data_IF_301715182411
#
_entry.id   IF_301715182411
#
_cell.length_a   1.000
_cell.length_b   1.000
_cell.length_c   1.000
_cell.angle_alpha   90.00
_cell.angle_beta   90.00
_cell.angle_gamma   90.00
#
_symmetry.space_group_name_H-M   'P 1'
#
loop_
_entity.id
_entity.type
_entity.pdbx_description
1 polymer ?
#
# COMPACT_ATOMS: atom_id res chain seq x y z
N UNK A 1 -14.98 10.07 -5.34
CA UNK A 1 -13.38 10.23 -5.44
C UNK A 1 -13.80 10.99 -6.61
N UNK A 2 -12.92 11.77 -7.62
CA UNK A 2 -13.00 12.27 -8.66
C UNK A 2 -11.85 12.14 -9.53
N UNK A 3 -12.12 11.16 -10.76
CA UNK A 3 -11.33 10.69 -11.52
C UNK A 3 -10.44 11.38 -11.65
N UNK A 4 -9.94 12.77 -11.11
CA UNK A 4 -8.68 13.58 -11.34
C UNK A 4 -8.08 13.28 -9.69
N UNK A 5 -8.20 12.68 -9.03
CA UNK A 5 -7.73 12.55 -7.51
C UNK A 5 -6.52 11.41 -7.73
N UNK A 6 -5.25 12.00 -7.29
CA UNK A 6 -4.44 11.06 -6.53
C UNK A 6 -5.22 9.60 -5.47
N UNK A 7 -5.11 8.23 -5.76
CA UNK A 7 -5.43 8.05 -4.73
C UNK A 7 -4.86 7.61 -3.61
N UNK A 8 -5.42 7.66 -2.74
CA UNK A 8 -4.38 7.28 -1.07
C UNK A 8 -3.08 6.39 -1.14
N UNK A 9 -3.31 5.12 -1.83
CA UNK A 9 -2.71 3.64 -1.72
C UNK A 9 -1.14 4.62 -2.91
N UNK A 10 -1.55 5.50 -3.79
CA UNK A 10 -0.56 6.00 -4.49
C UNK A 10 0.37 7.77 -3.77
N UNK A 11 -0.02 7.86 -2.55
CA UNK A 11 0.26 9.64 -1.72
C UNK A 11 1.93 9.07 -0.94
N UNK A 12 2.70 9.83 -0.74
CA UNK A 12 3.44 9.97 0.80
C UNK A 12 2.32 10.33 1.50
N UNK A 13 2.80 8.80 2.67
CA UNK A 13 2.10 8.75 3.92
C UNK A 13 2.93 9.09 4.76
N UNK A 14 2.61 10.17 5.33
CA UNK A 14 3.36 11.25 6.56
C UNK A 14 2.46 11.33 7.88
N UNK A 15 2.79 10.31 8.84
CA UNK A 15 1.71 10.51 10.21
C UNK A 15 3.01 11.30 11.19
N UNK A 16 2.19 11.66 11.71
CA UNK A 16 1.77 12.93 13.02
C UNK A 16 2.10 11.97 14.49
N UNK A 17 3.06 11.75 15.04
CA UNK A 17 2.56 11.21 15.94
C UNK A 17 3.73 12.37 17.78
N UNK A 18 3.02 12.13 18.63
CA UNK A 18 3.18 13.36 19.53
C UNK A 18 1.93 12.92 20.65
N UNK A 19 2.73 13.36 21.91
CA UNK A 19 1.43 13.64 23.09
C UNK A 19 -0.14 14.60 22.39
N UNK A 20 -0.89 14.49 23.76
CA UNK A 20 -1.72 15.53 23.38
C UNK A 20 -1.59 16.71 23.76
N UNK A 21 -2.26 17.31 22.56
CA UNK A 21 -2.31 18.72 22.82
C UNK A 21 -0.81 18.95 22.30
N UNK A 22 -0.08 18.59 21.96
CA UNK A 22 1.60 18.85 21.01
C UNK A 22 1.47 20.06 19.75
N UNK A 23 0.30 19.86 19.07
CA UNK A 23 -0.17 20.83 17.75
C UNK A 23 -0.22 20.00 16.88
N UNK A 24 -0.51 18.40 16.66
CA UNK A 24 -0.20 17.74 15.88
C UNK A 24 -1.39 18.48 14.75
N UNK A 25 -2.71 18.60 14.81
CA UNK A 25 -3.74 18.69 14.30
C UNK A 25 -3.51 19.93 13.52
N UNK A 26 -2.74 21.10 14.42
CA UNK A 26 -2.50 22.51 13.97
C UNK A 26 -1.67 22.69 13.02
N UNK A 27 -0.55 21.46 13.04
CA UNK A 27 0.67 21.53 11.95
C UNK A 27 0.07 21.19 11.02
N UNK A 28 -0.87 19.75 10.98
CA UNK A 28 -1.40 19.59 9.42
C UNK A 28 -2.04 20.84 9.14
N UNK A 29 -3.12 21.79 9.52
CA UNK A 29 -3.45 22.80 9.03
C UNK A 29 -2.52 24.47 8.74
N UNK A 30 -1.51 24.31 9.80
CA UNK A 30 -0.34 24.86 9.09
C UNK A 30 0.23 24.66 7.72
N UNK A 31 0.76 23.34 7.57
CA UNK A 31 1.19 22.65 6.40
C UNK A 31 0.36 22.59 5.39
N UNK A 32 -1.27 22.40 5.27
CA UNK A 32 -2.09 22.39 3.92
C UNK A 32 -2.44 23.73 3.43
N UNK A 33 -2.56 24.39 4.71
CA UNK A 33 -3.06 25.95 4.18
C UNK A 33 -4.20 26.59 4.53
N UNK A 34 -5.04 25.02 5.42
CA UNK A 34 -6.60 25.48 5.16
C UNK A 34 -7.17 24.78 6.65
N UNK A 35 -7.42 25.84 7.06
CA UNK A 35 -8.00 26.00 8.97
C UNK A 35 -9.73 25.44 8.89
N UNK A 36 -9.83 23.79 8.03
CA UNK A 36 -10.65 23.36 7.87
C UNK A 36 -10.29 21.92 8.67
N UNK A 37 -11.68 22.07 10.22
CA UNK A 37 -11.52 20.89 11.11
C UNK A 37 -10.79 19.38 10.05
N UNK A 38 -10.46 18.48 10.49
CA UNK A 38 -10.02 16.83 9.60
C UNK A 38 -11.57 16.77 9.44
N UNK A 39 -11.51 16.96 8.05
CA UNK A 39 -12.76 15.75 7.79
C UNK A 39 -12.33 14.46 7.33
N UNK A 40 -12.43 13.63 7.83
CA UNK A 40 -12.77 11.92 7.18
C UNK A 40 -13.36 11.99 5.80
N UNK A 41 -12.08 11.96 4.35
CA UNK A 41 -13.40 11.59 3.66
C UNK A 41 -14.22 10.48 3.07
N UNK A 42 -14.16 9.21 4.27
CA UNK A 42 -14.73 8.27 4.23
C UNK A 42 -15.96 8.36 5.21
N UNK A 43 -17.25 8.59 5.10
CA UNK A 43 -18.11 8.64 6.02
C UNK A 43 -18.60 6.75 6.03
N UNK A 44 -17.98 6.30 7.45
CA UNK A 44 -19.10 4.65 8.06
C UNK A 44 -17.97 4.33 8.89
N UNK A 45 -17.07 4.41 9.74
CA UNK A 45 -16.25 3.88 10.53
C UNK A 45 -15.84 4.34 11.73
N UNK A 46 -16.14 3.94 12.47
CA UNK A 46 -15.50 5.31 13.81
C UNK A 46 -14.43 4.32 14.39
N UNK A 47 -13.85 4.32 13.23
CA UNK A 47 -12.24 3.20 13.53
C UNK A 47 -11.06 3.91 13.07
N UNK A 48 -11.65 5.00 11.84
CA UNK A 48 -10.28 5.24 10.78
C UNK A 48 -9.44 6.60 11.58
N UNK A 49 -8.66 6.22 11.24
CA UNK A 49 -7.25 7.43 11.71
C UNK A 49 -7.44 8.77 10.44
N UNK A 50 -7.80 10.00 11.48
CA UNK A 50 -7.93 11.30 10.15
C UNK A 50 -6.66 11.55 9.71
N UNK A 51 -7.43 11.64 8.37
CA UNK A 51 -6.19 11.76 7.89
C UNK A 51 -6.50 13.32 6.70
N UNK A 52 -5.61 13.58 5.71
CA UNK A 52 -5.96 14.90 5.24
C UNK A 52 -4.68 14.37 3.86
N UNK A 53 -5.50 14.56 2.99
CA UNK A 53 -4.72 14.59 1.29
C UNK A 53 -4.42 16.12 0.87
N UNK A 54 -3.12 15.83 0.26
CA UNK A 54 -2.72 17.43 -0.15
C UNK A 54 -1.55 17.19 -1.26
N UNK A 55 -1.35 17.98 -2.23
CA UNK A 55 0.07 18.24 -2.68
C UNK A 55 0.95 19.17 -2.28
N UNK A 56 1.99 18.98 -2.06
CA UNK A 56 3.38 19.50 -1.99
C UNK A 56 4.58 19.56 -2.92
N UNK A 57 4.55 20.91 -3.42
CA UNK A 57 5.21 21.38 -4.39
C UNK A 57 6.92 20.56 -3.85
N UNK A 58 7.50 20.00 -5.03
CA UNK A 58 8.82 19.29 -5.13
C UNK A 58 8.34 18.09 -4.35
N UNK A 59 7.62 17.63 -3.50
CA UNK A 59 7.49 16.32 -3.47
C UNK A 59 6.31 15.41 -4.20
N UNK A 60 5.29 16.23 -4.41
CA UNK A 60 3.95 15.63 -5.08
C UNK A 60 2.91 15.47 -4.16
N UNK A 61 1.82 14.59 -4.46
CA UNK A 61 0.70 14.03 -3.47
C UNK A 61 1.16 13.22 -2.26
N UNK A 62 0.81 13.48 -0.98
CA UNK A 62 0.64 13.37 0.21
C UNK A 62 -0.36 13.42 1.09
N UNK A 63 -0.20 12.35 1.77
CA UNK A 63 -1.75 12.04 2.73
C UNK A 63 -0.91 12.46 4.31
N UNK A 64 -1.68 12.98 5.29
CA UNK A 64 -0.77 13.34 6.26
C UNK A 64 -2.02 12.70 7.00
N UNK A 65 -1.35 11.61 8.17
CA UNK A 65 -2.61 10.68 9.12
C UNK A 65 -2.39 11.51 10.79
N UNK A 66 -3.20 12.20 10.91
CA UNK A 66 -3.20 12.62 12.87
C UNK A 66 -3.39 11.16 13.93
N UNK A 67 -2.25 11.26 14.31
CA UNK A 67 -2.26 9.89 15.37
C UNK A 67 -3.01 10.25 16.41
N UNK A 68 -3.75 9.40 17.53
CA UNK A 68 -3.68 9.87 18.70
C UNK A 68 -2.48 10.33 19.49
N UNK A 69 -2.96 11.11 21.10
CA UNK A 69 -2.10 11.37 21.74
C UNK A 69 -1.74 10.05 22.24
N UNK A 70 -0.02 9.25 22.55
CA UNK A 70 0.04 8.13 23.00
C UNK A 70 0.17 8.44 24.39
N UNK A 71 -0.22 9.26 25.65
CA UNK A 71 0.11 9.45 26.69
C UNK A 71 -1.62 9.38 27.76
N UNK A 72 -2.47 8.57 26.78
CA UNK A 72 -3.51 8.64 27.56
C UNK A 72 -3.52 6.83 28.08
N UNK A 73 -4.23 7.13 29.61
CA UNK A 73 -4.61 5.92 30.53
C UNK A 73 -5.46 5.09 30.04
N UNK A 74 -5.98 3.68 30.74
CA UNK A 74 -7.01 3.41 30.58
C UNK A 74 -7.67 2.20 29.67
N UNK A 75 -8.80 2.42 29.61
CA UNK A 75 -9.00 1.20 28.38
C UNK A 75 -9.38 1.63 26.61
N UNK A 76 -9.29 3.15 27.07
CA UNK A 76 -9.24 3.98 25.59
C UNK A 76 -7.73 4.15 25.75
N UNK A 77 -6.92 3.55 26.23
CA UNK A 77 -5.71 3.95 26.05
C UNK A 77 -4.87 2.66 25.03
N UNK A 78 -5.49 1.07 25.53
CA UNK A 78 -5.26 0.27 24.66
C UNK A 78 -5.92 0.52 23.09
N UNK A 79 -7.19 1.08 22.86
CA UNK A 79 -7.70 0.91 21.25
C UNK A 79 -6.60 2.40 20.93
N UNK A 80 -6.06 3.16 21.66
CA UNK A 80 -5.20 4.21 20.58
C UNK A 80 -4.08 3.26 20.40
N UNK A 81 -3.46 2.40 21.08
CA UNK A 81 -2.31 2.06 20.80
C UNK A 81 -2.27 1.28 19.29
N UNK A 82 -3.14 0.71 19.92
CA UNK A 82 -3.67 -0.19 18.43
C UNK A 82 -3.76 0.68 17.62
N UNK A 83 -4.66 1.66 17.29
CA UNK A 83 -4.49 2.55 16.26
C UNK A 83 -3.56 3.12 15.94
N UNK A 84 -2.33 3.63 16.72
CA UNK A 84 -0.72 3.98 16.53
C UNK A 84 -0.37 3.34 15.69
N UNK A 85 -0.16 1.72 16.20
CA UNK A 85 0.60 0.94 15.72
C UNK A 85 0.07 1.02 14.11
N UNK A 86 -1.44 0.61 14.03
CA UNK A 86 -1.81 0.50 12.85
C UNK A 86 -1.53 1.75 11.74
N UNK A 87 -1.01 3.05 12.43
CA UNK A 87 -0.75 4.05 11.47
C UNK A 87 0.78 3.93 11.45
N UNK A 88 1.59 3.32 12.41
CA UNK A 88 2.89 2.96 11.97
C UNK A 88 3.24 1.96 10.44
N UNK A 89 2.34 0.96 10.61
CA UNK A 89 2.33 -0.11 9.44
C UNK A 89 2.28 0.66 8.23
N UNK A 90 1.64 1.36 8.11
CA UNK A 90 1.46 2.66 6.73
C UNK A 90 2.18 3.84 6.61
N UNK A 91 3.17 4.20 7.68
CA UNK A 91 3.89 5.42 7.27
C UNK A 91 5.32 5.25 6.51
N UNK A 92 5.17 6.21 5.80
CA UNK A 92 6.53 6.17 4.77
C UNK A 92 7.38 7.17 5.51
N UNK A 93 6.43 8.60 6.15
CA UNK A 93 7.52 9.40 6.85
C UNK A 93 7.01 9.58 8.46
N UNK A 94 7.85 10.08 9.57
CA UNK A 94 6.93 10.12 10.82
C UNK A 94 7.91 11.68 11.07
N UNK A 95 6.98 12.27 11.69
CA UNK A 95 6.88 13.67 12.72
C UNK A 95 6.27 13.20 14.04
N UNK A 96 7.98 13.65 15.00
CA UNK A 96 7.62 13.22 15.86
C UNK A 96 7.67 14.62 16.42
N UNK A 97 6.42 14.74 17.41
CA UNK A 97 5.96 16.21 17.90
C UNK A 97 6.94 16.01 19.36
N UNK A 98 7.67 16.90 19.98
CA UNK A 98 8.61 16.86 20.83
C UNK A 98 7.75 18.07 22.09
N UNK A 99 7.57 17.72 23.00
CA UNK A 99 6.34 18.13 23.59
C UNK A 99 7.01 19.04 25.47
N UNK A 100 7.39 18.08 25.83
CA UNK A 100 7.97 18.54 27.58
C UNK A 100 9.58 17.91 27.91
N UNK A 101 9.61 18.62 28.89
CA UNK A 101 10.60 17.45 29.76
C UNK A 101 11.31 16.49 30.04
N UNK A 102 9.70 15.03 29.94
CA UNK A 102 9.92 14.27 30.06
C UNK A 102 9.93 13.53 29.18
N UNK A 103 11.30 13.21 28.23
CA UNK A 103 10.95 12.64 27.09
C UNK A 103 10.92 11.17 26.76
N UNK A 104 10.34 10.56 27.85
CA UNK A 104 9.97 8.90 27.82
C UNK A 104 9.27 8.49 27.10
N UNK A 105 8.26 8.80 26.53
CA UNK A 105 7.31 8.32 25.53
C UNK A 105 7.63 8.64 23.76
N UNK A 106 8.41 9.77 24.08
CA UNK A 106 8.88 10.11 22.73
C UNK A 106 9.73 9.41 22.38
N UNK A 107 10.70 8.53 23.44
CA UNK A 107 11.94 7.67 23.58
C UNK A 107 11.36 6.59 22.63
N UNK A 108 10.04 5.62 23.49
CA UNK A 108 9.51 4.46 23.21
C UNK A 108 9.30 4.63 21.80
N UNK A 109 8.38 5.40 21.69
CA UNK A 109 8.12 6.17 19.70
C UNK A 109 9.13 5.92 18.74
N UNK A 110 10.13 6.88 19.43
CA UNK A 110 11.23 6.59 17.99
C UNK A 110 11.87 5.09 17.95
N UNK A 111 12.14 4.61 18.99
CA UNK A 111 12.22 3.08 19.17
C UNK A 111 11.61 2.18 18.31
N UNK A 112 10.34 2.44 18.34
CA UNK A 112 9.33 1.93 17.65
C UNK A 112 9.56 1.69 16.11
N UNK A 113 9.80 3.37 15.33
CA UNK A 113 9.41 3.99 14.57
C UNK A 113 10.91 3.37 13.92
N UNK A 114 12.47 4.09 14.73
CA UNK A 114 13.58 2.73 14.02
C UNK A 114 13.19 1.85 14.09
N UNK A 115 12.88 0.79 14.72
CA UNK A 115 12.90 -0.94 14.51
C UNK A 115 12.18 -1.22 13.22
N UNK A 116 10.96 -0.37 12.77
CA UNK A 116 10.34 -0.01 11.67
C UNK A 116 11.19 0.50 10.42
N UNK A 117 11.95 0.81 10.83
CA UNK A 117 12.91 1.85 9.12
C UNK A 117 12.04 2.89 8.98
N UNK A 118 11.43 3.75 9.73
CA UNK A 118 10.68 4.70 9.34
C UNK A 118 11.37 6.01 9.63
N UNK A 119 11.55 6.64 8.17
CA UNK A 119 12.09 7.95 9.11
C UNK A 119 11.87 9.23 9.84
N UNK A 120 12.88 9.14 11.02
CA UNK A 120 11.58 10.19 11.46
C UNK A 120 12.39 11.79 11.38
N UNK A 121 11.54 12.75 11.59
CA UNK A 121 11.82 14.20 12.17
C UNK A 121 11.03 14.48 13.25
N UNK A 122 12.04 15.05 14.25
CA UNK A 122 11.36 15.48 15.65
C UNK A 122 11.49 16.77 15.09
N UNK A 123 10.09 17.32 15.98
CA UNK A 123 9.37 18.18 15.82
C UNK A 123 9.11 18.81 17.14
N UNK A 124 9.67 20.13 17.24
CA UNK A 124 9.54 20.99 18.71
C UNK A 124 8.50 22.22 18.29
N UNK A 125 7.49 22.03 18.70
CA UNK A 125 6.31 22.83 18.69
C UNK A 125 6.13 23.76 19.31
N UNK A 126 5.18 25.16 19.31
CA UNK A 126 4.46 25.93 19.94
C UNK A 126 6.17 26.71 20.56
N UNK A 127 6.77 27.28 19.33
CA UNK A 127 8.17 28.00 19.95
C UNK A 127 7.63 29.57 20.46
N UNK A 128 6.59 30.23 19.80
CA UNK A 128 5.91 31.36 20.40
C UNK A 128 5.81 31.27 21.78
N UNK A 129 5.38 30.32 22.57
CA UNK A 129 4.84 30.44 24.05
C UNK A 129 5.66 29.85 25.18
N UNK A 130 7.67 29.58 24.36
CA UNK A 130 8.08 28.67 25.31
C UNK A 130 9.67 29.91 25.62
N UNK A 131 10.18 29.81 26.38
CA UNK A 131 10.73 30.52 27.04
C UNK A 131 12.54 30.15 26.33
N UNK A 132 12.23 28.05 26.90
CA UNK A 132 13.57 28.08 26.71
C UNK A 132 13.92 26.73 25.72
N UNK A 133 13.03 27.21 24.28
CA UNK A 133 13.04 26.51 22.94
C UNK A 133 14.76 26.01 22.26
N UNK A 134 15.73 26.46 22.65
CA UNK A 134 17.25 26.22 22.24
C UNK A 134 17.56 25.39 23.17
N UNK A 135 17.26 25.33 24.89
CA UNK A 135 17.80 24.36 25.82
C UNK A 135 16.94 23.02 25.54
N UNK A 136 15.86 22.76 25.44
CA UNK A 136 14.97 22.03 24.67
C UNK A 136 15.40 21.52 23.84
N UNK A 137 15.66 21.36 22.61
CA UNK A 137 15.82 21.44 21.11
C UNK A 137 17.15 20.54 21.56
N UNK A 138 18.61 20.66 22.44
CA UNK A 138 19.51 20.47 22.50
C UNK A 138 19.49 19.33 23.19
N UNK A 139 18.86 18.98 24.09
CA UNK A 139 18.39 18.15 24.74
C UNK A 139 17.48 16.91 23.85
N UNK A 140 16.83 17.24 23.02
CA UNK A 140 15.90 16.19 21.94
C UNK A 140 16.98 15.84 21.13
N UNK A 141 18.25 16.91 20.57
CA UNK A 141 19.16 16.10 19.76
C UNK A 141 20.01 15.36 20.77
N UNK A 142 20.34 15.57 21.63
CA UNK A 142 20.51 14.42 22.35
C UNK A 142 20.57 12.88 22.71
N UNK A 143 18.97 13.03 22.70
CA UNK A 143 17.98 12.23 22.84
C UNK A 143 18.01 10.93 21.64
N UNK A 144 17.36 12.10 20.29
CA UNK A 144 17.34 11.79 18.75
C UNK A 144 18.27 11.41 18.65
N UNK A 145 19.52 11.64 18.74
CA UNK A 145 20.94 11.90 18.03
C UNK A 145 20.24 12.74 16.23
N UNK A 146 19.02 13.39 16.65
CA UNK A 146 18.75 14.17 15.51
C UNK A 146 18.38 15.65 15.98
N UNK A 147 18.77 16.78 15.10
CA UNK A 147 18.36 17.85 15.82
C UNK A 147 16.90 18.74 15.53
N UNK A 148 16.00 18.54 16.59
CA UNK A 148 14.77 18.94 16.42
C UNK A 148 14.40 20.15 15.46
N UNK A 149 13.21 20.44 14.27
CA UNK A 149 12.99 21.62 13.97
C UNK A 149 12.08 22.55 14.79
N UNK A 150 12.36 23.67 15.22
CA UNK A 150 12.12 24.91 15.45
C UNK A 150 10.64 24.75 15.19
N UNK A 151 9.75 25.23 15.20
CA UNK A 151 7.97 25.94 14.70
C UNK A 151 7.58 26.47 15.39
N UNK A 152 6.55 27.54 15.07
CA UNK A 152 5.11 27.29 15.77
C UNK A 152 4.22 26.87 14.75
N UNK A 153 3.34 26.04 14.73
CA UNK A 153 2.02 25.56 13.56
C UNK A 153 1.55 27.17 13.45
N UNK A 154 0.89 27.62 15.20
CA UNK A 154 0.21 28.72 15.15
C UNK A 154 0.48 30.36 14.26
N UNK A 155 1.66 30.54 14.25
CA UNK A 155 2.42 31.76 13.72
C UNK A 155 3.53 31.42 12.17
N UNK A 156 2.77 29.78 12.38
CA UNK A 156 3.35 29.91 10.92
C UNK A 156 4.74 29.16 10.90
N UNK A 157 5.59 29.86 11.82
CA UNK A 157 6.92 29.81 11.59
C UNK A 157 7.44 28.36 11.70
N UNK A 158 8.70 28.68 10.54
CA UNK A 158 9.70 26.92 10.49
C UNK A 158 8.45 25.66 9.76
N UNK A 159 7.50 25.98 9.17
CA UNK A 159 6.66 25.06 8.15
C UNK A 159 7.52 24.76 6.86
N UNK A 160 8.12 25.87 6.24
CA UNK A 160 9.36 25.71 5.15
C UNK A 160 10.12 24.21 5.43
N UNK A 161 11.08 24.32 6.42
CA UNK A 161 11.56 24.09 6.89
C UNK A 161 11.26 22.20 7.23
N UNK A 162 9.80 22.23 7.41
CA UNK A 162 9.31 20.59 7.41
C UNK A 162 9.31 20.24 6.22
N UNK A 163 9.32 20.90 5.32
CA UNK A 163 8.76 20.41 3.97
C UNK A 163 9.76 20.60 3.14
N UNK A 164 11.26 21.01 3.38
CA UNK A 164 12.80 20.85 2.85
C UNK A 164 13.39 19.45 3.57
N UNK A 165 12.70 19.28 5.01
CA UNK A 165 13.08 17.71 5.67
C UNK A 165 12.33 16.58 4.97
N UNK A 166 11.17 17.12 5.00
CA UNK A 166 10.36 15.85 4.35
C UNK A 166 10.97 15.44 2.96
N UNK A 167 11.47 16.23 1.78
CA UNK A 167 12.01 16.04 1.06
C UNK A 167 13.35 15.28 1.02
N UNK A 168 14.11 15.75 2.01
CA UNK A 168 15.14 15.15 2.09
C UNK A 168 15.63 14.10 2.89
N UNK A 169 14.11 13.21 3.51
CA UNK A 169 13.83 12.06 4.07
C UNK A 169 13.25 11.23 3.24
N UNK A 170 12.45 11.74 1.79
CA UNK A 170 11.56 10.89 1.22
C UNK A 170 12.53 9.24 0.71
N UNK A 171 11.46 7.95 1.16
CA UNK A 171 12.48 6.96 0.53
C UNK A 171 13.22 7.19 -1.18
N UNK A 172 14.36 6.53 -1.06
CA UNK A 172 14.71 6.71 -1.93
C UNK A 172 14.06 6.14 -3.54
N UNK A 173 13.33 5.12 -3.32
CA UNK A 173 12.66 4.24 -4.23
C UNK A 173 11.10 5.06 -4.14
N UNK A 174 10.71 6.08 -4.13
CA UNK A 174 9.44 6.94 -4.11
C UNK A 174 9.64 7.71 -4.96
N UNK A 175 8.08 7.20 -5.92
CA UNK A 175 8.08 7.56 -7.42
C UNK A 175 8.72 7.21 -8.23
N UNK A 176 10.19 6.63 -7.96
CA UNK A 176 10.41 5.64 -9.04
C UNK A 176 10.40 4.31 -9.89
N UNK A 177 9.19 3.61 -8.22
CA UNK A 177 8.91 1.95 -8.81
C UNK A 177 8.16 2.40 -9.86
N UNK A 178 8.38 1.16 -11.31
CA UNK A 178 7.95 1.40 -12.06
C UNK A 178 6.89 -0.32 -11.96
N UNK A 179 5.47 -0.04 -12.61
CA UNK A 179 4.74 -1.40 -12.69
C UNK A 179 5.58 -2.38 -13.55
N UNK A 180 5.88 -2.25 -14.70
CA UNK A 180 5.69 -2.70 -15.17
C UNK A 180 7.57 -3.29 -15.91
N UNK A 181 8.48 -2.37 -14.82
CA UNK A 181 9.79 -2.61 -14.61
C UNK A 181 10.33 -2.58 -16.19
N UNK A 182 11.40 -3.43 -16.07
CA UNK A 182 12.13 -3.09 -17.62
C UNK A 182 11.75 -4.10 -18.89
N UNK A 183 9.96 -4.81 -18.55
CA UNK A 183 9.13 -5.68 -19.21
C UNK A 183 9.46 -4.99 -20.61
N UNK A 184 9.17 -3.43 -20.41
CA UNK A 184 8.61 -2.70 -22.06
C UNK A 184 9.47 -1.75 -22.18
N UNK A 185 10.05 -1.41 -22.97
CA UNK A 185 10.39 -0.08 -23.71
C UNK A 185 9.60 0.50 -24.72
N UNK A 186 9.89 1.98 -24.53
CA UNK A 186 9.98 2.86 -26.01
C UNK A 186 9.40 2.39 -26.82
N UNK A 187 8.25 2.60 -27.65
CA UNK A 187 7.90 1.61 -29.01
C UNK A 187 7.48 0.61 -28.95
N UNK A 188 7.67 -0.01 -27.58
CA UNK A 188 6.78 -1.45 -27.56
C UNK A 188 5.09 -1.33 -27.82
N UNK A 189 4.93 -2.32 -28.23
CA UNK A 189 3.42 -2.67 -28.80
C UNK A 189 3.03 -3.70 -27.57
N UNK A 190 2.21 -2.73 -26.47
CA UNK A 190 1.33 -3.60 -25.08
C UNK A 190 0.48 -3.98 -25.50
N UNK A 191 -0.59 -4.83 -25.29
CA UNK A 191 -1.82 -5.24 -25.80
C UNK A 191 -2.44 -5.48 -23.92
N UNK A 192 -3.37 -5.02 -23.67
CA UNK A 192 -4.00 -4.83 -22.66
C UNK A 192 -5.85 -5.19 -22.41
N UNK A 193 -5.81 -6.80 -21.93
CA UNK A 193 -7.06 -7.05 -22.19
C UNK A 193 -7.94 -7.32 -20.88
N UNK A 194 -8.61 -6.48 -21.08
CA UNK A 194 -9.43 -6.02 -19.61
C UNK A 194 -11.14 -6.70 -19.57
N UNK A 195 -11.05 -8.00 -19.16
CA UNK A 195 -12.56 -8.00 -18.89
C UNK A 195 -13.60 -7.31 -18.38
N UNK A 196 -14.87 -7.03 -18.55
CA UNK A 196 -15.58 -5.98 -18.15
C UNK A 196 -15.71 -6.33 -16.71
N UNK A 197 -15.21 -5.62 -15.08
CA UNK A 197 -15.42 -6.43 -13.73
C UNK A 197 -16.72 -5.35 -13.44
N UNK A 198 -17.90 -5.88 -13.25
CA UNK A 198 -19.10 -6.19 -12.63
C UNK A 198 -19.11 -4.86 -11.29
N UNK A 199 -17.63 -5.16 -10.51
CA UNK A 199 -17.53 -4.13 -9.67
C UNK A 199 -16.93 -2.90 -10.05
N UNK A 200 -16.40 -2.88 -11.42
CA UNK A 200 -16.53 -1.02 -11.71
C UNK A 200 -17.34 -0.63 -11.56
N UNK A 201 -17.55 0.74 -11.14
CA UNK A 201 -18.71 1.43 -11.41
C UNK A 201 -18.83 1.82 -12.98
N UNK A 202 -19.76 2.02 -13.56
CA UNK A 202 -20.15 1.76 -15.15
C UNK A 202 -19.20 3.41 -15.19
N UNK A 203 -18.68 2.74 -16.45
CA UNK A 203 -18.00 4.12 -17.24
C UNK A 203 -16.31 4.10 -16.58
N UNK A 204 -15.91 3.41 -15.65
CA UNK A 204 -14.79 3.69 -15.05
C UNK A 204 -13.90 2.46 -15.48
N UNK A 205 -12.38 2.16 -15.15
CA UNK A 205 -11.49 1.40 -14.94
C UNK A 205 -10.94 1.32 -13.81
N UNK A 206 -10.83 0.16 -13.30
CA UNK A 206 -10.17 -0.14 -11.76
C UNK A 206 -8.71 0.69 -11.47
N UNK A 207 -8.48 1.01 -10.78
CA UNK A 207 -7.41 1.33 -10.51
C UNK A 207 -6.10 0.86 -11.21
N UNK A 208 -5.88 -0.31 -10.81
CA UNK A 208 -4.75 -0.91 -11.46
C UNK A 208 -4.30 -0.60 -13.13
N UNK A 209 -5.60 -0.82 -13.73
CA UNK A 209 -5.77 -0.84 -15.38
C UNK A 209 -5.34 0.93 -15.67
N UNK A 210 -5.97 1.77 -14.88
CA UNK A 210 -5.59 3.20 -15.46
C UNK A 210 -4.50 3.31 -15.15
N UNK A 211 -3.41 2.97 -14.03
CA UNK A 211 -2.08 3.10 -13.26
C UNK A 211 -1.19 2.44 -14.30
N UNK A 212 -1.30 1.35 -14.68
CA UNK A 212 -0.51 0.56 -15.92
C UNK A 212 -0.38 1.09 -17.27
N UNK A 213 -1.90 1.91 -18.04
CA UNK A 213 -1.92 2.77 -18.78
C UNK A 213 -1.04 4.04 -18.65
N UNK A 214 -1.44 4.42 -17.78
CA UNK A 214 -0.83 5.78 -17.53
C UNK A 214 0.64 5.53 -17.33
N UNK A 215 1.39 4.67 -16.81
CA UNK A 215 2.94 4.27 -16.79
C UNK A 215 3.01 3.72 -18.38
N UNK A 216 2.40 3.21 -19.32
CA UNK A 216 2.98 2.81 -20.49
C UNK A 216 3.08 3.90 -20.97
N UNK A 217 2.03 5.04 -21.08
CA UNK A 217 1.98 6.11 -21.94
C UNK A 217 3.40 6.94 -21.68
N UNK A 218 3.85 6.94 -20.55
CA UNK A 218 4.93 7.63 -19.81
C UNK A 218 6.03 7.20 -20.23
N UNK A 219 6.24 5.74 -20.54
CA UNK A 219 7.47 5.35 -21.20
C UNK A 219 7.06 5.22 -22.94
N UNK A 220 6.30 5.88 -22.84
CA UNK A 220 5.86 6.03 -24.82
C UNK A 220 6.05 4.58 -25.95
N UNK A 221 5.08 3.72 -24.87
CA UNK A 221 4.18 2.80 -25.87
C UNK A 221 3.45 3.05 -26.69
N UNK A 222 3.28 2.00 -27.28
CA UNK A 222 2.33 1.50 -28.10
C UNK A 222 0.84 0.90 -27.18
N UNK A 223 -0.04 1.54 -27.28
CA UNK A 223 -0.85 0.56 -25.92
C UNK A 223 -2.09 0.59 -27.13
N UNK A 224 -2.65 -0.55 -26.86
CA UNK A 224 -4.04 -1.35 -27.23
C UNK A 224 -4.40 -1.76 -26.35
N UNK A 225 -6.05 -1.43 -26.19
CA UNK A 225 -6.95 -2.01 -25.17
C UNK A 225 -8.03 -2.96 -25.94
N UNK A 226 -8.30 -4.05 -25.19
CA UNK A 226 -9.34 -4.99 -25.48
C UNK A 226 -10.02 -5.36 -24.48
N UNK A 227 -11.45 -6.29 -24.56
CA UNK A 227 -11.97 -7.37 -23.95
C UNK A 227 -11.93 -8.31 -24.46
N UNK A 228 -12.03 -9.25 -23.18
CA UNK A 228 -11.32 -10.62 -23.39
C UNK A 228 -12.63 -11.43 -24.81
N UNK A 229 -13.91 -11.03 -25.00
CA UNK A 229 -14.08 -11.58 -26.08
C UNK A 229 -14.04 -10.92 -27.35
N UNK A 230 -13.25 -10.04 -27.94
CA UNK A 230 -12.45 -9.37 -28.66
C UNK A 230 -11.26 -9.30 -29.14
N UNK A 231 -10.26 -10.38 -27.95
CA UNK A 231 -8.78 -10.38 -27.64
C UNK A 231 -8.87 -11.23 -29.43
N UNK A 232 -9.28 -12.17 -29.92
CA UNK A 232 -8.82 -12.50 -31.33
C UNK A 232 -9.00 -11.54 -32.51
N UNK A 233 -10.03 -10.94 -32.92
CA UNK A 233 -10.06 -9.87 -33.53
C UNK A 233 -8.90 -8.88 -33.33
N UNK A 234 -8.48 -8.50 -32.12
CA UNK A 234 -7.88 -7.35 -31.57
C UNK A 234 -6.56 -7.87 -32.20
N UNK A 235 -5.99 -9.11 -31.80
CA UNK A 235 -4.58 -10.16 -32.99
C UNK A 235 -4.56 -9.35 -34.20
N UNK A 236 -5.85 -9.95 -34.80
CA UNK A 236 -5.54 -9.62 -36.86
C UNK A 236 -5.87 -8.58 -36.77
N UNK A 237 -5.93 -7.11 -35.97
CA UNK A 237 -6.34 -6.03 -36.06
C UNK A 237 -4.97 -5.47 -36.50
N UNK A 238 -3.72 -6.14 -35.93
CA UNK A 238 -2.23 -5.72 -35.73
C UNK A 238 -1.62 -5.67 -36.47
N UNK A 239 -0.70 -5.16 -37.31
CA UNK A 239 0.10 -4.98 -37.97
C UNK A 239 1.42 -6.15 -36.94
N UNK A 240 1.46 -6.14 -36.03
CA UNK A 240 2.57 -7.06 -35.67
C UNK A 240 2.43 -7.72 -34.09
N UNK A 241 2.74 -8.50 -34.16
CA UNK A 241 2.29 -9.01 -32.22
C UNK A 241 2.60 -8.21 -31.17
N UNK A 242 1.59 -8.09 -30.01
CA UNK A 242 2.59 -7.80 -29.10
C UNK A 242 3.42 -7.85 -28.93
N UNK A 243 4.40 -7.03 -27.90
CA UNK A 243 5.93 -7.81 -27.02
C UNK A 243 5.11 -8.55 -25.63
N UNK A 244 4.08 -7.49 -24.80
CA UNK A 244 3.78 -8.04 -23.98
C UNK A 244 2.23 -8.16 -23.84
N UNK A 245 1.50 -9.02 -23.24
CA UNK A 245 -0.17 -8.84 -23.43
C UNK A 245 -0.32 -8.96 -21.40
N UNK A 246 -0.76 -7.84 -20.83
CA UNK A 246 -1.22 -7.78 -19.54
C UNK A 246 -2.78 -7.98 -19.26
N UNK A 247 -3.22 -8.83 -18.48
CA UNK A 247 -4.89 -9.30 -18.49
C UNK A 247 -5.07 -9.20 -17.37
N UNK A 248 -6.03 -9.52 -16.56
CA UNK A 248 -6.57 -9.96 -15.14
C UNK A 248 -6.46 -11.21 -15.14
N UNK A 249 -5.87 -12.08 -13.65
CA UNK A 249 -5.54 -13.13 -13.56
C UNK A 249 -6.74 -14.17 -13.97
N UNK A 250 -7.90 -14.12 -13.49
CA UNK A 250 -9.16 -14.48 -13.91
C UNK A 250 -9.31 -15.46 -14.91
N UNK A 251 -8.59 -14.56 -16.39
CA UNK A 251 -8.57 -15.12 -17.89
C UNK A 251 -7.32 -15.39 -18.34
N UNK A 252 -6.31 -15.50 -17.34
CA UNK A 252 -5.31 -15.67 -18.13
C UNK A 252 -5.02 -17.00 -18.75
N UNK A 253 -5.73 -18.26 -18.31
CA UNK A 253 -5.59 -19.84 -19.19
C UNK A 253 -5.87 -19.33 -20.56
N UNK A 254 -7.33 -18.74 -20.61
CA UNK A 254 -7.96 -18.07 -22.26
C UNK A 254 -6.88 -17.43 -22.76
N UNK A 255 -6.26 -16.18 -21.97
CA UNK A 255 -5.04 -15.59 -22.99
C UNK A 255 -3.91 -16.15 -23.28
N UNK A 256 -3.04 -17.31 -22.51
CA UNK A 256 -2.10 -18.17 -22.50
C UNK A 256 -2.11 -18.96 -23.58
N UNK A 257 -3.73 -19.96 -23.54
CA UNK A 257 -3.79 -20.66 -25.01
C UNK A 257 -3.79 -20.25 -26.25
N UNK A 258 -4.07 -18.93 -26.20
CA UNK A 258 -4.51 -17.91 -27.59
C UNK A 258 -3.53 -17.09 -27.63
N UNK A 259 -2.72 -17.00 -26.98
CA UNK A 259 -1.51 -15.10 -27.53
C UNK A 259 -0.54 -15.67 -28.49
N UNK A 260 -0.05 -15.58 -29.28
CA UNK A 260 0.73 -15.42 -29.88
C UNK A 260 2.40 -16.07 -29.27
N UNK A 261 3.21 -17.23 -30.02
CA UNK A 261 4.09 -17.56 -29.72
C UNK A 261 5.38 -16.65 -28.93
N UNK A 262 5.33 -15.73 -29.72
CA UNK A 262 6.57 -14.43 -28.85
C UNK A 262 6.40 -13.61 -28.91
N UNK A 263 4.80 -13.46 -28.15
CA UNK A 263 4.44 -12.44 -27.14
C UNK A 263 4.36 -13.16 -25.35
N UNK A 264 4.81 -12.10 -25.01
CA UNK A 264 4.96 -12.29 -22.89
C UNK A 264 3.92 -12.41 -22.67
N UNK A 265 3.32 -12.78 -21.53
CA UNK A 265 1.88 -12.43 -20.76
C UNK A 265 2.68 -12.15 -18.96
N UNK A 266 1.47 -11.32 -18.89
CA UNK A 266 1.75 -11.02 -17.34
C UNK A 266 0.25 -10.60 -17.06
N UNK A 267 -0.04 -10.23 -15.38
CA UNK A 267 -1.17 -9.55 -15.36
C UNK A 267 -1.11 -8.49 -14.44
N UNK A 268 -2.23 -7.60 -14.24
CA UNK A 268 -2.18 -6.41 -13.46
C UNK A 268 -2.00 -7.15 -11.94
N UNK A 269 -2.53 -8.17 -11.44
CA UNK A 269 -2.29 -8.36 -10.09
C UNK A 269 -0.81 -8.71 -9.66
N UNK A 270 -0.04 -9.32 -10.43
CA UNK A 270 1.42 -10.09 -10.96
C UNK A 270 2.15 -8.91 -10.97
N UNK A 271 1.79 -7.45 -11.74
CA UNK A 271 2.65 -6.60 -11.95
C UNK A 271 2.61 -5.53 -10.67
N UNK A 272 1.35 -5.63 -9.91
CA UNK A 272 0.69 -4.91 -8.52
C UNK A 272 1.67 -5.83 -7.49
N UNK A 273 1.31 -7.02 -8.09
CA UNK A 273 2.57 -7.90 -6.53
C UNK A 273 3.93 -7.56 -6.55
N UNK A 274 5.19 -7.17 -7.91
CA UNK A 274 6.31 -6.59 -8.03
C UNK A 274 6.17 -4.62 -7.20
N UNK A 275 5.63 -4.14 -7.66
CA UNK A 275 5.14 -2.63 -7.61
C UNK A 275 4.86 -2.58 -6.22
N UNK A 276 4.09 -3.04 -5.80
CA UNK A 276 3.57 -3.17 -3.67
C UNK A 276 4.49 -3.87 -3.21
N UNK A 277 4.44 -4.91 -3.32
CA UNK A 277 5.28 -6.25 -2.33
C UNK A 277 7.02 -6.81 -3.03
N UNK A 278 6.38 -8.08 -2.87
CA UNK A 278 8.05 -8.59 -3.01
C UNK A 278 7.65 -9.91 -4.48
N UNK A 279 7.80 -9.38 -5.20
CA UNK A 279 7.19 -10.56 -6.36
C UNK A 279 7.80 -11.56 -6.40
N UNK A 280 9.77 -11.95 -5.99
CA UNK A 280 10.32 -13.15 -6.00
C UNK A 280 9.70 -13.80 -4.88
N UNK A 281 9.56 -13.19 -3.56
CA UNK A 281 9.00 -13.75 -2.24
C UNK A 281 7.72 -14.33 -2.72
N UNK A 282 6.86 -13.69 -3.22
CA UNK A 282 5.78 -14.55 -3.34
C UNK A 282 5.39 -15.61 -4.54
N UNK A 283 6.59 -15.66 -5.94
CA UNK A 283 6.79 -16.52 -6.44
C UNK A 283 7.54 -18.46 -5.96
N UNK A 284 8.25 -17.73 -5.03
CA UNK A 284 8.98 -18.83 -4.20
C UNK A 284 7.59 -19.57 -2.91
N UNK A 285 7.22 -18.28 -2.59
CA UNK A 285 6.01 -18.85 -1.62
C UNK A 285 4.68 -19.52 -1.85
N UNK A 286 4.39 -19.19 -3.64
CA UNK A 286 3.62 -20.33 -4.59
C UNK A 286 3.54 -21.65 -4.18
N UNK A 287 4.99 -21.98 -4.10
CA UNK A 287 5.11 -23.75 -4.07
C UNK A 287 5.06 -24.62 -2.88
N UNK A 288 4.26 -23.12 -1.56
CA UNK A 288 3.88 -23.95 -0.30
C UNK A 288 2.67 -24.24 -0.45
N UNK A 289 1.59 -24.27 -1.74
CA UNK A 289 0.24 -24.80 -2.53
C UNK A 289 0.46 -26.48 -2.87
N UNK A 290 1.56 -26.93 -3.12
CA UNK A 290 2.07 -28.14 -3.41
C UNK A 290 2.28 -29.10 -1.49
N UNK A 291 2.42 -28.21 -0.82
CA UNK A 291 2.45 -28.82 0.69
C UNK A 291 0.76 -29.19 1.33
N UNK A 292 -0.27 -28.18 0.93
CA UNK A 292 -1.06 -28.03 1.68
C UNK A 292 -1.68 -29.13 1.81
N UNK A 293 -2.70 -29.55 2.67
CA UNK A 293 -3.51 -31.13 2.91
C UNK A 293 -4.97 -30.20 2.97
N UNK A 294 -6.07 -31.24 3.27
CA UNK A 294 -7.32 -30.91 3.43
C UNK A 294 -7.61 -30.44 5.11
N UNK A 295 -6.26 -30.65 6.11
CA UNK A 295 -5.89 -30.19 7.30
C UNK A 295 -5.36 -29.15 7.41
N UNK A 296 -4.99 -28.38 6.01
CA UNK A 296 -4.52 -27.27 6.32
C UNK A 296 -5.42 -26.11 6.51
N UNK A 297 -4.65 -25.15 6.86
CA UNK A 297 -5.57 -23.78 7.40
C UNK A 297 -4.92 -22.51 6.38
N UNK A 298 -5.87 -21.99 5.26
CA UNK A 298 -5.21 -20.86 4.56
C UNK A 298 -5.93 -19.65 4.79
N UNK A 299 -5.15 -18.26 5.13
CA UNK A 299 -5.48 -17.07 4.85
C UNK A 299 -5.45 -16.58 3.48
N UNK A 300 -6.99 -15.97 3.45
CA UNK A 300 -6.93 -14.72 2.37
C UNK A 300 -7.81 -13.40 2.49
N UNK A 301 -6.38 -12.68 2.26
CA UNK A 301 -6.09 -11.37 3.17
C UNK A 301 -6.78 -10.12 1.57
N UNK A 302 -7.71 -9.19 1.72
CA UNK A 302 -8.08 -8.40 0.78
C UNK A 302 -7.91 -6.67 1.50
N UNK A 303 -7.32 -6.27 0.72
CA UNK A 303 -7.21 -4.57 0.93
C UNK A 303 -8.83 -3.93 0.96
N UNK A 304 -9.28 -3.94 -0.31
CA UNK A 304 -10.63 -3.91 0.32
C UNK A 304 -11.68 -4.00 1.19
N UNK A 305 -12.78 -3.52 1.31
CA UNK A 305 -13.86 -3.44 2.18
C UNK A 305 -15.45 -3.86 1.52
N UNK A 306 -15.50 -3.49 0.27
CA UNK A 306 -16.08 -3.57 -0.38
C UNK A 306 -17.65 -5.06 -0.20
N UNK A 307 -18.69 -4.70 -0.31
CA UNK A 307 -19.18 -6.14 -0.02
C UNK A 307 -19.22 -6.73 -1.72
N UNK A 308 -19.00 -8.46 -1.39
CA UNK A 308 -18.68 -9.16 -1.93
C UNK A 308 -19.83 -9.58 -3.15
N UNK A 309 -19.48 -10.07 -4.25
CA UNK A 309 -20.02 -10.34 -5.77
C UNK A 309 -20.26 -12.01 -5.87
N UNK A 310 -20.98 -12.41 -6.43
CA UNK A 310 -21.14 -13.73 -6.78
C UNK A 310 -19.97 -13.99 -7.73
N UNK A 311 -19.14 -13.55 -8.18
CA UNK A 311 -17.62 -13.79 -9.08
C UNK A 311 -16.52 -13.46 -8.45
N UNK A 312 -16.67 -12.47 -7.25
CA UNK A 312 -15.68 -12.12 -6.28
C UNK A 312 -14.11 -13.44 -6.76
N UNK A 313 -12.87 -12.82 -6.79
CA UNK A 313 -11.72 -13.74 -6.93
C UNK A 313 -10.97 -14.42 -5.67
N UNK A 314 -10.98 -13.73 -4.37
CA UNK A 314 -10.83 -14.03 -3.43
C UNK A 314 -11.92 -15.04 -2.29
N UNK A 315 -13.23 -14.81 -2.34
CA UNK A 315 -14.41 -15.23 -2.33
C UNK A 315 -14.51 -16.24 -2.94
N UNK A 316 -14.87 -16.33 -4.04
CA UNK A 316 -15.25 -17.70 -4.90
C UNK A 316 -14.85 -18.33 -5.39
N UNK A 317 -13.14 -17.69 -6.20
CA UNK A 317 -13.27 -18.25 -7.69
C UNK A 317 -11.41 -19.15 -7.03
N UNK A 318 -11.02 -18.23 -5.93
CA UNK A 318 -9.78 -18.81 -5.86
C UNK A 318 -10.15 -20.13 -4.63
N UNK A 319 -10.90 -19.75 -3.59
CA UNK A 319 -11.33 -21.07 -2.99
C UNK A 319 -11.67 -22.12 -3.38
N UNK A 320 -12.42 -21.68 -4.62
CA UNK A 320 -12.50 -23.39 -4.89
C UNK A 320 -11.58 -23.60 -5.97
N UNK A 321 -10.51 -22.99 -6.84
CA UNK A 321 -9.29 -23.52 -7.39
C UNK A 321 -8.70 -24.21 -6.34
N UNK A 322 -8.56 -23.81 -4.94
CA UNK A 322 -7.71 -24.40 -4.25
C UNK A 322 -8.15 -25.90 -3.93
N UNK A 323 -9.88 -25.84 -3.06
CA UNK A 323 -10.36 -27.03 -2.66
C UNK A 323 -10.51 -28.14 -3.83
N UNK A 324 -10.48 -27.64 -5.18
CA UNK A 324 -10.53 -28.53 -6.28
C UNK A 324 -9.30 -29.23 -6.55
N UNK A 325 -8.08 -28.60 -6.18
CA UNK A 325 -6.69 -29.11 -6.27
C UNK A 325 -6.43 -29.98 -5.03
N UNK A 326 -6.51 -29.46 -3.70
CA UNK A 326 -6.15 -30.06 -2.34
C UNK A 326 -7.49 -30.96 -1.59
N UNK A 327 -8.76 -30.37 -1.80
CA UNK A 327 -9.67 -31.14 -1.00
C UNK A 327 -10.90 -30.45 -0.61
N UNK A 328 -11.89 -30.22 -0.58
CA UNK A 328 -13.11 -29.62 -0.22
C UNK A 328 -13.10 -29.39 1.37
N UNK A 329 -12.41 -30.14 2.22
CA UNK A 329 -12.21 -30.00 3.52
C UNK A 329 -11.00 -28.81 4.24
N UNK A 330 -10.39 -28.28 2.94
CA UNK A 330 -9.49 -27.13 3.12
C UNK A 330 -9.87 -25.93 3.96
N UNK A 331 -9.93 -25.63 5.14
CA UNK A 331 -9.77 -24.45 5.64
C UNK A 331 -9.64 -23.01 5.30
N UNK A 332 -10.82 -22.48 5.22
CA UNK A 332 -9.95 -20.78 4.06
C UNK A 332 -10.82 -20.05 5.41
N UNK A 333 -9.47 -18.94 5.83
CA UNK A 333 -10.02 -17.78 6.63
C UNK A 333 -9.90 -16.57 5.58
N UNK A 334 -10.87 -15.31 6.04
CA UNK A 334 -10.36 -14.49 5.04
C UNK A 334 -10.68 -13.09 5.96
N UNK A 335 -9.92 -11.96 5.91
CA UNK A 335 -9.88 -10.99 6.61
C UNK A 335 -9.84 -9.64 5.23
N UNK A 336 -10.22 -8.77 5.59
CA UNK A 336 -10.44 -7.49 4.83
C UNK A 336 -10.17 -6.50 5.22
N UNK A 337 -9.30 -5.17 4.44
CA UNK A 337 -9.35 -3.97 5.34
C UNK A 337 -7.65 -4.60 5.98
N UNK A 338 -7.99 -3.56 7.42
CA UNK A 338 -6.92 -3.45 8.07
C UNK A 338 -6.87 -4.59 8.89
N UNK A 339 -7.86 -5.51 8.82
CA UNK A 339 -8.21 -6.94 9.89
C UNK A 339 -6.73 -8.12 9.85
N UNK A 340 -5.80 -7.63 9.70
CA UNK A 340 -4.76 -8.91 9.04
C UNK A 340 -4.75 -9.40 10.39
N UNK A 341 -4.14 -10.37 11.16
CA UNK A 341 -4.43 -10.72 12.10
C UNK A 341 -2.25 -10.73 12.61
N UNK A 342 -2.28 -10.41 13.74
CA UNK A 342 -0.81 -10.72 14.43
C UNK A 342 -0.78 -11.89 14.49
N UNK A 343 -1.13 -12.90 15.20
CA UNK A 343 -0.73 -14.28 14.87
C UNK A 343 -1.30 -14.95 14.10
N UNK A 344 -0.22 -15.31 13.33
CA UNK A 344 -0.09 -16.36 11.70
C UNK A 344 -0.03 -17.92 12.02
N UNK A 345 0.60 -18.24 12.93
CA UNK A 345 0.79 -19.36 13.13
C UNK A 345 0.22 -20.68 13.21
N UNK A 346 -1.38 -20.22 13.44
CA UNK A 346 -2.41 -21.25 12.75
C UNK A 346 -2.39 -21.45 10.97
N UNK A 347 -1.87 -20.51 10.36
CA UNK A 347 -2.18 -21.00 8.49
C UNK A 347 -0.47 -21.22 8.31
N UNK A 348 -1.42 -22.00 6.80
CA UNK A 348 -0.03 -22.71 6.58
C UNK A 348 0.14 -22.12 5.09
N UNK A 349 -0.49 -20.98 4.68
CA UNK A 349 0.06 -20.25 3.64
C UNK A 349 -1.09 -18.93 4.10
N UNK A 350 -0.54 -17.84 3.43
CA UNK A 350 -0.97 -16.52 3.29
C UNK A 350 -1.29 -16.10 1.58
N UNK A 351 -2.41 -15.74 1.63
CA UNK A 351 -2.86 -15.23 0.13
C UNK A 351 -3.30 -13.99 -0.14
N UNK A 352 -2.06 -13.29 -0.42
CA UNK A 352 -2.78 -11.72 -0.49
C UNK A 352 -3.43 -11.23 -1.67
N UNK A 353 -4.21 -10.29 -1.80
CA UNK A 353 -4.85 -9.72 -2.85
C UNK A 353 -3.93 -8.44 -3.55
N UNK A 354 -4.31 -8.20 -4.69
CA UNK A 354 -3.19 -7.20 -5.26
C UNK A 354 -2.78 -5.60 -4.40
N UNK A 355 -3.82 -5.69 -3.38
CA UNK A 355 -3.57 -4.48 -2.30
C UNK A 355 -3.52 -3.08 -3.10
N UNK A 356 -4.16 -2.78 -4.72
CA UNK A 356 -4.34 -1.57 -4.75
C UNK A 356 -4.95 -0.41 -3.70
N UNK A 357 -5.41 -0.68 -2.85
CA UNK A 357 -6.21 0.18 -2.21
C UNK A 357 -5.02 0.36 -0.98
N UNK A 358 -4.56 0.08 -0.50
CA UNK A 358 -2.86 0.06 0.16
C UNK A 358 -1.72 0.81 -0.37
N UNK A 359 -0.76 1.42 0.48
CA UNK A 359 0.23 1.77 0.04
C UNK A 359 1.59 0.99 0.56
N UNK A 360 2.58 0.84 -0.85
CA UNK A 360 3.75 -0.27 -0.24
C UNK A 360 3.99 -0.59 0.53
N UNK A 361 4.39 0.99 1.57
CA UNK A 361 4.57 0.46 3.11
C UNK A 361 3.87 -0.57 4.11
N UNK A 362 2.51 -0.28 3.81
CA UNK A 362 1.34 -1.27 4.37
C UNK A 362 1.47 -2.54 4.02
N UNK A 363 1.52 -2.88 2.37
CA UNK A 363 2.20 -3.93 2.11
C UNK A 363 3.62 -4.96 2.64
N UNK A 364 4.36 -4.27 2.40
CA UNK A 364 5.42 -4.36 2.70
C UNK A 364 6.15 -5.08 4.67
N UNK A 365 5.06 -4.16 5.52
CA UNK A 365 4.64 -4.83 6.60
C UNK A 365 3.99 -6.01 7.34
N UNK A 366 2.91 -6.01 6.21
CA UNK A 366 2.59 -7.57 6.30
C UNK A 366 3.42 -8.76 5.39
N UNK A 367 4.24 -8.14 4.71
CA UNK A 367 5.58 -9.68 4.17
C UNK A 367 6.53 -9.50 5.63
N UNK A 368 6.72 -8.63 5.95
CA UNK A 368 7.74 -8.68 7.31
C UNK A 368 6.91 -9.64 8.60
N UNK A 369 5.90 -9.32 8.61
CA UNK A 369 4.81 -10.30 10.12
C UNK A 369 5.03 -11.97 9.51
N UNK A 370 4.74 -11.93 8.01
CA UNK A 370 4.33 -13.49 7.79
C UNK A 370 5.94 -13.91 7.82
N UNK A 371 7.13 -13.16 7.34
CA UNK A 371 8.17 -13.36 7.26
C UNK A 371 9.12 -13.90 8.77
N UNK A 372 8.86 -12.69 9.76
CA UNK A 372 8.83 -13.12 10.89
C UNK A 372 8.62 -14.74 11.24
N UNK A 373 7.29 -14.94 11.62
CA UNK A 373 6.76 -16.19 11.62
C UNK A 373 7.14 -17.04 10.84
N UNK A 374 7.41 -17.35 10.04
CA UNK A 374 7.50 -18.28 9.18
C UNK A 374 6.80 -18.41 8.07
N UNK A 375 5.65 -18.17 7.75
CA UNK A 375 4.70 -18.48 7.26
C UNK A 375 4.73 -17.96 6.05
N UNK A 376 4.13 -19.17 4.93
CA UNK A 376 4.87 -18.55 3.28
C UNK A 376 3.76 -17.46 2.99
N UNK A 377 3.70 -16.45 2.08
CA UNK A 377 2.91 -16.04 1.34
C UNK A 377 3.27 -15.39 0.49
N UNK A 378 1.58 -15.44 -0.83
CA UNK A 378 1.96 -15.32 -1.82
C UNK A 378 0.74 -13.95 -2.57
N UNK A 379 0.73 -13.79 -3.83
CA UNK A 379 -0.11 -12.94 -4.04
C UNK A 379 -1.29 -13.84 -5.18
N UNK A 380 -2.54 -13.17 -5.23
CA UNK A 380 -3.97 -13.61 -5.74
C UNK A 380 -3.35 -14.02 -7.23
N UNK A 381 -2.69 -13.10 -8.29
CA UNK A 381 -2.04 -13.73 -9.42
C UNK A 381 -1.50 -14.36 -9.74
N UNK A 382 -0.10 -14.46 -8.43
CA UNK A 382 0.56 -15.59 -8.74
C UNK A 382 0.01 -16.77 -8.05
N UNK A 383 -0.52 -17.51 -7.09
CA UNK A 383 -1.43 -18.55 -6.80
C UNK A 383 -2.05 -18.87 -8.28
N UNK A 384 -3.19 -18.22 -8.79
CA UNK A 384 -4.09 -18.25 -9.53
C UNK A 384 -3.25 -18.59 -11.29
N UNK A 385 -1.95 -18.34 -11.57
CA UNK A 385 -0.88 -18.84 -12.16
C UNK A 385 -0.54 -20.01 -12.08
N UNK A 386 -0.04 -19.91 -10.85
CA UNK A 386 0.63 -21.84 -9.74
C UNK A 386 -0.85 -22.73 -10.03
N UNK A 387 -1.60 -22.42 -9.72
CA UNK A 387 -2.67 -23.01 -10.22
C UNK A 387 -3.10 -23.67 -11.25
N UNK A 388 -2.71 -22.69 -12.14
CA UNK A 388 -3.36 -23.36 -13.27
C UNK A 388 -2.23 -23.52 -14.53
N UNK A 389 -0.95 -23.99 -13.48
CA UNK A 389 0.19 -24.66 -14.10
C UNK A 389 1.06 -23.64 -15.60
N UNK A 390 0.72 -22.37 -15.35
CA UNK A 390 1.56 -21.45 -16.17
C UNK A 390 2.41 -20.59 -15.81
N UNK A 391 2.68 -20.70 -14.16
CA UNK A 391 3.62 -19.52 -13.25
C UNK A 391 4.67 -19.17 -13.68
N UNK A 392 5.44 -20.92 -14.42
CA UNK A 392 6.86 -20.45 -15.37
C UNK A 392 6.64 -19.95 -16.73
N UNK A 393 5.51 -19.43 -17.21
CA UNK A 393 5.34 -18.95 -18.31
C UNK A 393 5.30 -17.66 -18.51
N UNK A 394 4.49 -16.91 -17.35
CA UNK A 394 4.45 -15.49 -16.98
C UNK A 394 5.58 -14.58 -16.72
N UNK A 395 5.89 -13.24 -17.32
CA UNK A 395 6.54 -12.51 -16.52
C UNK A 395 6.09 -11.33 -15.20
N UNK A 396 7.36 -10.96 -14.23
CA UNK A 396 7.29 -10.05 -13.80
C UNK A 396 8.69 -9.33 -13.37
#
# INVERSE_FOLDING_TARGET
MSLTDTPNASRLHIALFGRRNSGKSSLINALTGQDTALVSDTPGTTTDLVSKAMEIQGIGPCLFIDTPGFDDEGELGELRISRTLKAIEKTDIALLLCGDTTFSHEKEMLALLKEKNIPVIPVLNKIDIRENSDSLATYIEEECKIRPLLISAKEKTGIEQIRQAILEKLPSDFGQQSITGELVTENDLVLLVMPQDIQAPKGRLILPQVQTIRELLDKKCLVVTCTTDKFPATLQALARPPKLIITDSQVFKTIYEQKPKGSELTSFSVLFAGYKGDIHYYVESAAAIERLTESSRVLIAEACTHAPLSDDIGRVKLPHLLRKRIGENLQIDMVAGTDFPQDLTPYSLVIHCGACMFNRKYVLSRIERVREQHIPMTNYGVAIAFLNGILDQIKY
#
